data_IF_964191507138
#
_entry.id   IF_964191507138
#
_cell.length_a   1.000
_cell.length_b   1.000
_cell.length_c   1.000
_cell.angle_alpha   90.00
_cell.angle_beta   90.00
_cell.angle_gamma   90.00
#
_symmetry.space_group_name_H-M   'P 1'
#
loop_
_entity.id
_entity.type
_entity.pdbx_description
1 polymer ?
#
# COMPACT_ATOMS: atom_id res chain seq x y z
N UNK A 1 10.62 1.78 15.12
CA UNK A 1 11.62 3.14 13.75
C UNK A 1 11.39 4.50 14.17
N UNK A 2 11.74 4.68 15.63
CA UNK A 2 11.65 6.17 15.54
C UNK A 2 12.11 7.15 16.38
N UNK A 3 14.32 6.59 16.20
CA UNK A 3 15.21 6.98 16.22
C UNK A 3 15.93 7.65 14.42
N UNK A 4 15.13 7.09 13.64
CA UNK A 4 15.78 7.72 12.37
C UNK A 4 15.16 8.72 11.26
N UNK A 5 13.51 9.16 12.35
CA UNK A 5 13.06 10.69 12.22
C UNK A 5 13.28 11.57 12.89
N UNK A 6 13.54 11.21 14.13
CA UNK A 6 14.78 12.14 15.18
C UNK A 6 15.58 12.74 14.18
N UNK A 7 15.01 14.65 14.40
CA UNK A 7 15.81 15.39 14.05
C UNK A 7 17.36 15.47 14.91
N UNK A 8 18.35 15.63 14.30
CA UNK A 8 19.84 15.84 14.88
C UNK A 8 20.33 13.99 15.17
N UNK A 9 19.56 13.24 15.04
CA UNK A 9 20.27 12.24 15.45
C UNK A 9 20.72 11.63 13.94
N UNK A 10 22.19 10.92 13.51
CA UNK A 10 22.71 9.40 12.78
C UNK A 10 22.21 8.29 13.05
N UNK A 11 21.28 7.82 12.11
CA UNK A 11 21.13 6.56 12.49
C UNK A 11 21.95 5.84 11.81
N UNK A 12 22.49 4.88 12.18
CA UNK A 12 23.62 3.78 11.93
C UNK A 12 23.05 2.31 11.97
N UNK A 13 21.96 1.77 11.87
CA UNK A 13 21.48 0.63 12.62
C UNK A 13 20.45 0.12 11.16
N UNK A 14 20.01 0.44 10.56
CA UNK A 14 19.43 0.53 9.10
C UNK A 14 20.11 -0.30 7.73
N UNK A 15 20.21 -0.99 7.38
CA UNK A 15 20.80 -1.18 5.72
C UNK A 15 19.91 -0.73 5.33
N UNK A 16 19.59 0.44 5.17
CA UNK A 16 18.89 1.61 4.09
C UNK A 16 19.86 1.96 2.70
N UNK A 17 19.76 1.88 2.03
CA UNK A 17 21.03 2.25 0.67
C UNK A 17 21.00 4.06 0.78
N UNK A 18 21.39 4.78 0.60
CA UNK A 18 21.57 6.31 0.19
C UNK A 18 20.55 6.54 -0.68
N UNK A 19 19.05 7.23 -0.65
CA UNK A 19 18.65 7.55 -2.14
C UNK A 19 19.39 7.99 -3.51
N UNK A 20 20.23 8.46 -3.70
CA UNK A 20 21.29 9.13 -4.68
C UNK A 20 21.73 7.62 -4.86
N UNK A 21 21.72 6.93 -4.72
CA UNK A 21 22.17 5.60 -5.25
C UNK A 21 21.27 4.44 -6.12
N UNK A 22 20.06 5.31 -6.16
CA UNK A 22 18.84 4.53 -7.02
C UNK A 22 18.85 5.13 -8.25
N UNK A 23 19.45 3.95 -9.22
CA UNK A 23 19.45 4.03 -10.78
C UNK A 23 18.11 4.53 -11.45
N UNK A 24 16.73 4.84 -11.10
CA UNK A 24 15.88 5.29 -11.51
C UNK A 24 15.63 6.75 -11.00
N UNK A 25 15.43 7.83 -11.84
CA UNK A 25 15.25 8.93 -11.30
C UNK A 25 14.15 9.85 -11.52
N UNK A 26 13.09 9.09 -12.79
CA UNK A 26 11.94 9.07 -13.04
C UNK A 26 11.08 8.48 -13.06
N UNK A 27 9.94 8.28 -13.37
CA UNK A 27 8.63 7.04 -13.92
C UNK A 27 7.75 8.25 -14.84
N UNK A 28 7.47 7.69 -15.82
CA UNK A 28 6.26 8.98 -16.74
C UNK A 28 5.38 7.84 -17.22
N UNK A 29 4.14 7.72 -17.07
CA UNK A 29 2.96 6.87 -17.44
C UNK A 29 1.87 7.76 -18.03
N UNK A 30 1.05 7.55 -19.17
CA UNK A 30 -0.23 8.10 -19.52
C UNK A 30 -1.01 7.07 -18.63
N UNK A 31 -2.33 7.74 -18.40
CA UNK A 31 -3.54 7.22 -18.39
C UNK A 31 -4.74 7.68 -18.92
N UNK A 32 -5.30 7.18 -19.65
CA UNK A 32 -6.79 7.49 -20.08
C UNK A 32 -7.54 8.12 -18.97
N UNK A 33 -8.35 9.18 -19.26
CA UNK A 33 -9.29 9.40 -18.23
C UNK A 33 -10.68 8.32 -18.14
N UNK A 34 -11.12 8.53 -16.77
CA UNK A 34 -12.20 7.23 -16.76
C UNK A 34 -13.27 8.42 -17.32
N UNK A 35 -13.41 9.07 -17.49
CA UNK A 35 -15.03 10.14 -17.67
C UNK A 35 -14.88 10.25 -19.69
N UNK A 36 -13.96 10.16 -20.03
CA UNK A 36 -13.76 10.42 -21.63
C UNK A 36 -12.52 9.69 -22.30
N UNK A 37 -12.64 8.76 -22.78
CA UNK A 37 -11.91 7.78 -23.66
C UNK A 37 -10.72 8.46 -24.04
N UNK A 38 -11.07 9.48 -25.23
CA UNK A 38 -10.00 10.33 -26.02
C UNK A 38 -9.24 11.56 -25.42
N UNK A 39 -9.32 11.64 -23.90
CA UNK A 39 -8.62 11.89 -23.31
C UNK A 39 -7.67 11.07 -22.36
N UNK A 40 -6.17 11.56 -22.11
CA UNK A 40 -5.48 11.20 -21.64
C UNK A 40 -4.58 12.11 -20.62
N UNK A 41 -3.56 11.48 -19.52
CA UNK A 41 -3.35 12.69 -18.68
C UNK A 41 -2.00 12.19 -18.31
N UNK A 42 -0.93 12.75 -18.31
CA UNK A 42 0.34 12.58 -18.46
C UNK A 42 0.82 12.30 -16.49
N UNK A 43 1.38 11.32 -15.95
CA UNK A 43 1.54 11.12 -14.70
C UNK A 43 3.29 11.20 -14.41
N UNK A 44 4.00 12.25 -13.80
CA UNK A 44 5.61 11.56 -13.77
C UNK A 44 5.32 11.67 -12.42
N UNK A 45 6.34 10.50 -11.87
CA UNK A 45 7.12 10.41 -10.65
C UNK A 45 8.15 10.60 -10.35
N UNK A 46 8.74 11.54 -9.66
CA UNK A 46 9.91 12.41 -10.02
C UNK A 46 10.24 12.52 -8.00
N UNK A 47 11.16 13.08 -8.06
CA UNK A 47 11.68 13.59 -6.38
C UNK A 47 11.72 12.65 -5.33
N UNK A 48 10.86 13.59 -4.21
CA UNK A 48 11.21 12.53 -2.87
C UNK A 48 9.94 11.19 -2.82
N UNK A 49 8.65 11.50 -4.37
CA UNK A 49 8.02 10.49 -4.48
C UNK A 49 8.66 9.00 -5.09
N UNK A 50 9.56 9.18 -6.13
CA UNK A 50 10.30 8.13 -6.95
C UNK A 50 11.43 7.29 -5.44
N UNK A 51 12.16 8.44 -4.91
CA UNK A 51 12.62 8.04 -3.84
C UNK A 51 12.47 7.25 -2.39
N UNK A 52 10.66 7.66 -2.34
CA UNK A 52 10.47 7.06 -1.75
C UNK A 52 9.67 5.77 -2.21
N UNK A 53 9.09 5.48 -3.10
CA UNK A 53 9.16 4.42 -3.92
C UNK A 53 9.71 3.12 -3.92
N UNK A 54 11.06 3.70 -4.30
CA UNK A 54 12.39 2.65 -4.24
C UNK A 54 13.10 1.90 -2.96
N UNK A 55 12.58 2.60 -2.37
CA UNK A 55 13.27 2.64 -0.85
C UNK A 55 12.46 1.56 0.20
N UNK A 56 13.13 1.13 0.91
CA UNK A 56 12.38 0.58 2.52
C UNK A 56 11.15 1.47 2.61
N UNK A 57 10.06 0.49 2.50
CA UNK A 57 8.56 0.83 3.32
C UNK A 57 7.88 0.04 4.19
N UNK A 58 6.72 0.99 5.15
CA UNK A 58 6.65 0.09 6.08
C UNK A 58 5.40 -1.32 5.48
N UNK A 59 5.62 -1.84 6.12
CA UNK A 59 4.95 -3.34 5.75
C UNK A 59 3.60 -3.23 5.82
N UNK A 60 2.20 -2.35 6.22
CA UNK A 60 1.07 -2.18 6.07
C UNK A 60 0.93 -0.78 4.23
N UNK A 61 2.20 -0.12 3.85
CA UNK A 61 2.17 -0.16 2.60
C UNK A 61 2.51 1.64 2.71
N UNK A 62 2.60 2.32 1.64
CA UNK A 62 2.95 3.75 2.07
C UNK A 62 2.12 4.94 2.24
N UNK A 63 2.44 5.30 2.92
CA UNK A 63 1.39 6.91 4.22
C UNK A 63 0.47 7.10 3.03
N UNK A 64 1.36 7.45 1.63
CA UNK A 64 0.26 8.24 0.96
C UNK A 64 -0.82 7.21 0.15
N UNK A 65 -0.45 6.47 -0.15
CA UNK A 65 -1.60 5.26 -0.57
C UNK A 65 -2.71 5.51 0.20
N UNK A 66 -1.75 4.76 1.59
CA UNK A 66 -2.77 4.27 2.74
C UNK A 66 -3.54 5.46 3.37
N UNK A 67 -3.29 6.79 3.10
CA UNK A 67 -4.78 8.08 3.63
C UNK A 67 -5.43 7.96 2.61
N UNK A 68 -5.07 7.82 0.92
CA UNK A 68 -6.08 7.18 -0.40
C UNK A 68 -7.18 6.43 0.06
N UNK A 69 -7.00 5.21 0.25
CA UNK A 69 -7.44 3.87 0.74
C UNK A 69 -8.37 4.56 1.58
N UNK A 70 -7.92 5.07 3.18
CA UNK A 70 -8.95 5.33 3.63
C UNK A 70 -9.72 6.12 3.19
N UNK A 71 -9.49 7.33 3.19
CA UNK A 71 -10.55 8.31 2.22
C UNK A 71 -11.59 7.14 1.03
N UNK A 72 -11.13 6.28 0.45
CA UNK A 72 -12.30 5.75 -0.44
C UNK A 72 -13.15 5.14 1.03
N UNK A 73 -12.45 3.88 1.55
CA UNK A 73 -13.09 3.24 2.97
C UNK A 73 -14.25 4.27 3.22
N UNK A 74 -14.28 5.29 3.43
CA UNK A 74 -15.02 6.63 4.33
C UNK A 74 -15.88 7.08 3.09
N UNK A 75 -15.54 6.87 1.72
CA UNK A 75 -16.55 7.41 0.68
C UNK A 75 -17.43 6.05 0.55
N UNK A 76 -17.40 5.53 0.28
CA UNK A 76 -17.95 3.96 -0.18
C UNK A 76 -18.69 3.11 0.94
N UNK A 77 -18.08 2.96 2.64
CA UNK A 77 -18.99 2.18 3.67
C UNK A 77 -18.55 3.15 4.95
N UNK A 78 -18.83 4.68 4.38
CA UNK A 78 -19.03 5.63 6.07
C UNK A 78 -18.24 4.99 6.79
N UNK A 79 -17.17 4.20 6.69
CA UNK A 79 -16.55 4.17 7.80
C UNK A 79 -15.20 4.87 8.24
N UNK A 80 -14.86 5.13 9.23
CA UNK A 80 -14.01 6.35 9.50
C UNK A 80 -12.50 5.74 10.30
N UNK A 81 -11.33 6.43 10.13
CA UNK A 81 -10.13 5.94 10.61
C UNK A 81 -10.78 6.39 12.20
N UNK A 82 -10.03 5.34 13.16
CA UNK A 82 -10.10 5.19 14.63
C UNK A 82 -11.49 4.34 15.17
N UNK A 83 -12.34 3.89 14.46
CA UNK A 83 -13.45 3.14 14.81
C UNK A 83 -12.84 1.52 14.88
N UNK A 84 -11.98 0.95 15.43
CA UNK A 84 -11.15 -0.08 16.11
C UNK A 84 -10.82 -0.78 14.75
N UNK A 85 -10.41 -0.56 13.42
CA UNK A 85 -9.98 -1.14 12.22
C UNK A 85 -8.86 -0.19 11.69
N UNK A 86 -7.85 -0.81 11.02
CA UNK A 86 -6.51 -0.22 9.99
C UNK A 86 -6.62 -0.98 8.94
N UNK A 87 -6.10 -0.08 8.04
CA UNK A 87 -5.57 -0.78 6.42
C UNK A 87 -4.19 -1.19 6.22
N UNK A 88 -4.17 -2.68 5.70
CA UNK A 88 -2.82 -3.18 5.01
C UNK A 88 -3.11 -3.16 3.45
N UNK A 89 -2.07 -3.25 2.88
CA UNK A 89 -2.06 -2.87 1.46
C UNK A 89 -1.35 -4.49 1.40
N UNK A 90 -2.16 -5.29 0.67
CA UNK A 90 -1.95 -6.58 0.26
C UNK A 90 -1.03 -6.81 -1.43
N UNK A 91 -0.73 -7.86 -1.71
CA UNK A 91 -0.33 -7.89 -3.16
C UNK A 91 -1.72 -8.54 -4.34
N UNK A 92 -3.04 -9.09 -3.58
CA UNK A 92 -4.24 -9.06 -4.50
C UNK A 92 -4.81 -9.36 -3.24
N UNK A 93 -6.15 -9.94 -4.01
CA UNK A 93 -7.03 -10.31 -3.09
C UNK A 93 -6.86 -11.53 -2.83
N UNK A 94 -6.41 -13.07 -3.64
CA UNK A 94 -6.42 -14.23 -2.99
C UNK A 94 -4.67 -14.32 -1.93
N UNK A 95 -4.03 -13.34 -2.11
CA UNK A 95 -2.72 -12.90 -0.97
C UNK A 95 -3.64 -12.18 -0.07
N UNK A 96 -4.41 -11.71 0.28
CA UNK A 96 -5.75 -10.88 1.61
C UNK A 96 -6.40 -12.08 1.94
N UNK A 97 -7.27 -12.94 1.11
CA UNK A 97 -7.95 -14.10 1.28
C UNK A 97 -6.70 -15.11 2.35
N UNK A 98 -5.58 -15.58 1.69
CA UNK A 98 -4.58 -16.70 2.57
C UNK A 98 -4.20 -15.94 3.67
N UNK A 99 -4.19 -14.88 3.75
CA UNK A 99 -3.60 -14.34 5.19
C UNK A 99 -4.63 -14.21 6.20
N UNK A 100 -5.85 -14.24 5.89
CA UNK A 100 -7.04 -14.29 6.75
C UNK A 100 -7.39 -15.54 7.06
N UNK A 101 -7.40 -16.68 5.96
CA UNK A 101 -7.62 -17.88 6.42
C UNK A 101 -6.67 -18.40 7.65
N UNK A 102 -5.29 -18.24 6.81
CA UNK A 102 -4.08 -18.62 7.60
C UNK A 102 -3.64 -17.79 9.50
N UNK A 103 -4.43 -16.76 9.77
CA UNK A 103 -4.26 -16.19 10.42
C UNK A 103 -5.90 -16.59 11.73
N UNK A 104 -6.97 -16.95 11.06
CA UNK A 104 -8.33 -17.34 11.45
C UNK A 104 -8.61 -18.80 11.73
N UNK A 105 -8.07 -19.42 11.30
CA UNK A 105 -8.59 -21.31 10.95
C UNK A 105 -7.10 -22.07 10.98
N UNK A 106 -7.58 -23.16 12.28
CA UNK A 106 -6.82 -24.19 11.99
C UNK A 106 -7.22 -25.55 11.45
N UNK A 107 -6.28 -26.54 11.69
CA UNK A 107 -6.68 -27.44 11.13
C UNK A 107 -7.53 -28.09 11.93
N UNK A 108 -8.48 -29.09 10.94
CA UNK A 108 -9.73 -29.26 11.77
C UNK A 108 -11.37 -28.38 11.77
N UNK A 109 -11.09 -27.01 11.92
CA UNK A 109 -11.68 -26.29 11.72
C UNK A 109 -12.97 -26.05 10.14
N UNK A 110 -14.27 -25.85 10.54
CA UNK A 110 -15.27 -25.55 9.41
C UNK A 110 -15.49 -24.39 9.18
N UNK A 111 -15.65 -24.03 7.91
CA UNK A 111 -15.85 -22.93 7.49
C UNK A 111 -16.90 -22.67 6.13
N UNK A 112 -17.68 -21.73 7.17
CA UNK A 112 -19.15 -21.63 5.47
C UNK A 112 -18.44 -20.66 4.15
N UNK A 113 -18.98 -21.44 3.09
CA UNK A 113 -18.87 -20.83 1.50
C UNK A 113 -19.98 -20.57 1.23
N UNK A 114 -19.83 -20.04 0.03
CA UNK A 114 -20.99 -19.97 -1.27
C UNK A 114 -21.03 -20.78 -2.00
N UNK A 115 -21.81 -21.03 -2.34
CA UNK A 115 -22.48 -22.14 -3.77
C UNK A 115 -22.67 -21.66 -4.86
N UNK A 116 -21.84 -21.29 -6.35
CA UNK A 116 -20.59 -21.14 -6.31
C UNK A 116 -19.69 -20.32 -5.16
N UNK A 117 -18.92 -21.20 -5.16
CA UNK A 117 -17.59 -19.72 -4.71
C UNK A 117 -16.46 -19.67 -5.48
N UNK A 118 -15.96 -18.27 -5.63
CA UNK A 118 -14.49 -18.32 -5.80
C UNK A 118 -13.01 -19.48 -5.56
N UNK A 119 -13.32 -19.80 -6.27
CA UNK A 119 -12.28 -21.25 -6.50
C UNK A 119 -10.71 -21.12 -6.78
#
# INVERSE_FOLDING_TARGET
MHLETHPGVISLLQGKPNDDTFPITSLQFTARSPNDPDEETTLVITGNAIREGLQYCPTDGIPSLLKWVYGLQEREHRRRQGEGWRISVGTGSQDAISKVLTALISPGDSVLVEKPVYA
#
